data_IF_629650103552
#
_entry.id   IF_629650103552
#
_cell.length_a   1.000
_cell.length_b   1.000
_cell.length_c   1.000
_cell.angle_alpha   90.00
_cell.angle_beta   90.00
_cell.angle_gamma   90.00
#
_symmetry.space_group_name_H-M   'P 1'
#
loop_
_entity.id
_entity.type
_entity.pdbx_description
1 polymer ?
#
# COMPACT_ATOMS: atom_id res chain seq x y z
N UNK A 1 23.26 -8.72 -13.25
CA UNK A 1 24.10 -9.31 -12.21
C UNK A 1 24.22 -9.29 -11.13
N UNK A 2 22.89 -10.60 -10.73
CA UNK A 2 22.46 -10.41 -9.17
C UNK A 2 23.10 -11.11 -8.53
N UNK A 3 24.40 -11.87 -8.60
CA UNK A 3 25.12 -12.46 -7.95
C UNK A 3 26.23 -12.46 -7.02
N UNK A 4 26.65 -10.91 -7.29
CA UNK A 4 28.28 -10.56 -6.93
C UNK A 4 28.02 -9.50 -5.67
N UNK A 5 26.29 -9.33 -4.94
CA UNK A 5 26.79 -8.68 -3.63
C UNK A 5 27.31 -9.13 -2.49
N UNK A 6 28.04 -8.75 -1.93
CA UNK A 6 29.03 -9.76 -0.98
C UNK A 6 29.87 -10.00 -1.57
N UNK A 7 30.48 -10.43 -2.20
CA UNK A 7 31.52 -10.89 -3.02
C UNK A 7 33.00 -10.31 -3.46
N UNK A 8 34.13 -11.04 -2.68
CA UNK A 8 35.07 -9.78 -3.34
C UNK A 8 35.56 -10.62 -4.95
N UNK A 9 36.20 -8.93 -5.71
CA UNK A 9 36.47 -8.78 -6.66
C UNK A 9 37.78 -8.25 -7.00
N UNK A 10 38.63 -9.22 -7.58
CA UNK A 10 40.13 -8.13 -8.21
C UNK A 10 40.44 -6.89 -9.27
N UNK A 11 40.81 -5.99 -8.55
CA UNK A 11 41.08 -5.04 -8.95
C UNK A 11 42.58 -4.83 -9.89
N UNK A 12 42.30 -4.76 -11.04
CA UNK A 12 43.66 -4.47 -11.94
C UNK A 12 43.64 -3.17 -12.17
N UNK A 13 44.21 -2.47 -11.49
CA UNK A 13 45.30 -1.37 -11.86
C UNK A 13 46.45 -0.91 -12.79
N UNK A 14 45.98 -0.92 -14.12
CA UNK A 14 47.04 -0.56 -14.97
C UNK A 14 47.72 0.59 -15.42
N UNK A 15 48.62 0.63 -14.89
CA UNK A 15 49.55 2.27 -14.82
C UNK A 15 49.06 3.43 -15.73
N UNK A 16 48.78 3.03 -16.99
CA UNK A 16 47.49 3.99 -17.35
C UNK A 16 46.32 4.57 -17.04
N UNK A 17 45.37 4.40 -16.12
CA UNK A 17 44.57 4.82 -15.52
C UNK A 17 43.32 3.52 -15.66
N UNK A 18 43.34 2.69 -16.63
CA UNK A 18 42.84 1.42 -16.67
C UNK A 18 42.63 0.84 -15.32
N UNK A 19 41.10 0.68 -15.33
CA UNK A 19 41.00 -0.04 -13.58
C UNK A 19 39.97 -1.17 -14.56
N UNK A 20 40.55 -2.95 -14.50
CA UNK A 20 40.02 -3.74 -14.77
C UNK A 20 38.96 -4.29 -13.02
N UNK A 21 37.87 -5.05 -13.23
CA UNK A 21 37.79 -5.25 -12.16
C UNK A 21 37.22 -6.56 -13.10
N UNK A 22 37.58 -7.66 -12.34
CA UNK A 22 37.51 -9.69 -12.26
C UNK A 22 37.10 -10.13 -11.10
N UNK A 23 35.97 -10.98 -11.87
CA UNK A 23 35.61 -11.98 -10.86
C UNK A 23 35.93 -13.66 -11.26
N UNK A 24 36.61 -14.24 -10.35
CA UNK A 24 36.97 -15.74 -11.19
C UNK A 24 37.91 -15.54 -12.19
N UNK A 25 38.46 -14.62 -12.50
CA UNK A 25 39.31 -14.33 -13.73
C UNK A 25 38.75 -14.23 -14.68
N UNK A 26 37.37 -13.58 -14.53
CA UNK A 26 36.37 -12.91 -15.77
C UNK A 26 35.97 -11.26 -15.36
N UNK A 27 35.86 -10.73 -17.00
CA UNK A 27 35.84 -9.41 -16.52
C UNK A 27 34.94 -8.79 -16.15
N UNK A 28 34.09 -7.76 -15.35
CA UNK A 28 32.84 -7.34 -14.75
C UNK A 28 32.72 -5.91 -15.40
N UNK A 29 31.37 -6.23 -16.72
CA UNK A 29 30.91 -5.03 -16.94
C UNK A 29 31.06 -3.67 -15.74
N UNK A 30 31.48 -2.80 -15.57
CA UNK A 30 31.26 -1.38 -14.91
C UNK A 30 31.44 -0.43 -15.87
N UNK A 31 30.92 0.85 -14.74
CA UNK A 31 31.04 2.23 -15.14
C UNK A 31 31.45 2.69 -14.21
N UNK A 32 32.29 3.86 -14.92
CA UNK A 32 33.31 5.22 -13.40
C UNK A 32 32.39 5.72 -13.33
N UNK A 33 31.78 5.73 -11.60
CA UNK A 33 31.23 6.52 -11.22
C UNK A 33 31.72 7.93 -10.78
N UNK A 34 31.17 9.07 -12.07
CA UNK A 34 31.93 10.44 -11.32
C UNK A 34 31.06 10.97 -10.27
N UNK A 35 32.04 11.65 -9.50
CA UNK A 35 31.57 11.96 -7.99
C UNK A 35 31.32 13.12 -7.64
N UNK A 36 31.79 13.74 -8.71
CA UNK A 36 31.45 15.39 -8.76
C UNK A 36 30.32 15.63 -10.15
N UNK A 37 29.14 14.20 -10.28
CA UNK A 37 28.29 15.03 -10.61
C UNK A 37 26.93 15.66 -9.96
N UNK A 38 27.26 17.12 -9.72
CA UNK A 38 27.14 18.38 -9.54
C UNK A 38 25.81 18.10 -9.82
N UNK A 39 24.80 17.73 -9.27
CA UNK A 39 23.14 18.03 -9.59
C UNK A 39 23.15 19.85 -9.36
N UNK A 40 22.92 20.59 -10.35
CA UNK A 40 22.72 22.08 -10.53
C UNK A 40 21.78 22.39 -9.44
N UNK A 41 22.58 23.27 -9.16
CA UNK A 41 21.58 23.81 -7.47
C UNK A 41 20.22 24.09 -7.76
N UNK A 42 19.78 24.89 -8.74
CA UNK A 42 18.09 24.87 -9.31
C UNK A 42 17.77 23.55 -8.99
N UNK A 43 17.79 22.24 -9.33
CA UNK A 43 17.58 20.77 -9.37
C UNK A 43 17.12 20.46 -8.33
N UNK A 44 18.09 20.97 -7.51
CA UNK A 44 18.21 20.30 -5.57
C UNK A 44 16.86 21.42 -5.27
N UNK A 45 17.18 22.63 -5.78
CA UNK A 45 16.13 23.70 -4.97
C UNK A 45 14.43 23.39 -5.57
N UNK A 46 14.30 23.00 -7.09
CA UNK A 46 13.34 22.19 -7.76
C UNK A 46 12.68 21.16 -6.76
N UNK A 47 13.57 20.30 -6.56
CA UNK A 47 12.97 18.73 -5.58
C UNK A 47 12.86 19.56 -4.39
N UNK A 48 13.46 20.31 -4.14
CA UNK A 48 12.72 20.62 -2.11
C UNK A 48 11.22 20.93 -2.51
N UNK A 49 11.30 22.45 -3.53
CA UNK A 49 9.83 22.97 -3.51
C UNK A 49 8.65 21.77 -3.72
N UNK A 50 8.92 20.57 -4.86
CA UNK A 50 8.11 19.58 -5.03
C UNK A 50 7.74 18.79 -3.54
N UNK A 51 8.89 18.61 -2.87
CA UNK A 51 8.71 17.95 -1.64
C UNK A 51 7.92 18.69 -0.72
N UNK A 52 7.56 20.31 -0.80
CA UNK A 52 6.80 21.36 0.04
C UNK A 52 5.74 20.88 -0.53
N UNK A 53 5.22 20.86 -2.00
CA UNK A 53 3.92 21.22 -2.50
C UNK A 53 3.41 19.80 -2.41
N UNK A 54 4.14 18.98 -2.33
CA UNK A 54 3.37 17.44 -2.18
C UNK A 54 2.88 17.11 -0.19
N UNK A 55 3.52 17.80 0.28
CA UNK A 55 3.31 17.53 1.68
C UNK A 55 2.27 18.50 2.01
N UNK A 56 2.10 19.82 1.42
CA UNK A 56 0.78 20.20 1.57
C UNK A 56 -0.34 19.55 0.90
N UNK A 57 -0.47 19.01 -0.26
CA UNK A 57 -1.03 18.21 -1.19
C UNK A 57 -1.75 17.13 -0.22
N UNK A 58 -0.84 16.16 0.71
CA UNK A 58 -0.99 15.45 1.36
C UNK A 58 -2.05 15.91 2.63
N UNK A 59 -1.39 16.79 3.22
CA UNK A 59 -2.35 17.47 4.56
C UNK A 59 -3.40 17.88 3.95
N UNK A 60 -3.60 18.43 2.78
CA UNK A 60 -5.24 18.47 2.55
C UNK A 60 -5.83 17.27 1.75
N UNK A 61 -5.69 16.53 1.39
CA UNK A 61 -6.64 14.94 1.18
C UNK A 61 -6.26 13.98 2.49
N UNK A 62 -5.51 14.26 3.42
CA UNK A 62 -5.35 13.90 5.31
C UNK A 62 -6.98 14.18 5.55
N UNK A 63 -7.42 15.72 5.44
CA UNK A 63 -8.16 16.78 5.77
C UNK A 63 -9.94 15.32 5.32
N UNK A 64 -10.55 14.85 6.41
CA UNK A 64 -11.25 14.03 5.78
C UNK A 64 -12.56 14.95 5.51
N UNK A 65 -12.86 14.87 4.10
CA UNK A 65 -13.80 14.84 3.30
C UNK A 65 -15.00 14.93 3.76
N UNK A 66 -16.31 15.52 4.18
CA UNK A 66 -17.67 14.83 4.06
C UNK A 66 -18.29 13.63 3.41
N UNK A 67 -18.20 12.49 3.84
CA UNK A 67 -18.62 11.20 2.88
C UNK A 67 -19.60 12.19 2.23
N UNK A 68 -18.96 11.68 0.87
CA UNK A 68 -20.35 11.78 -0.50
C UNK A 68 -21.40 11.41 -0.13
N UNK A 69 -22.27 12.21 -0.19
CA UNK A 69 -24.16 11.44 -0.26
C UNK A 69 -24.36 10.86 -1.56
N UNK A 70 -23.72 9.60 -1.26
CA UNK A 70 -23.98 9.02 -2.25
C UNK A 70 -25.67 8.53 -2.16
N UNK A 71 -26.29 9.35 -2.99
CA UNK A 71 -27.74 8.72 -3.37
C UNK A 71 -28.10 7.87 -3.86
N UNK A 72 -28.74 6.49 -3.38
CA UNK A 72 -29.07 5.72 -3.93
C UNK A 72 -30.08 5.55 -5.40
N UNK A 73 -29.77 4.69 -5.53
CA UNK A 73 -30.47 4.45 -7.40
C UNK A 73 -32.06 4.87 -7.36
N UNK A 74 -32.96 4.17 -6.54
CA UNK A 74 -33.87 4.59 -5.49
C UNK A 74 -34.20 6.30 -5.91
N UNK A 75 -33.35 6.95 -4.63
CA UNK A 75 -33.22 8.26 -4.55
C UNK A 75 -32.92 9.20 -5.27
N UNK A 76 -31.61 8.94 -6.50
CA UNK A 76 -31.50 9.59 -7.69
C UNK A 76 -32.72 9.55 -8.93
N UNK A 77 -34.11 8.45 -8.84
CA UNK A 77 -34.99 8.61 -9.61
C UNK A 77 -36.24 8.86 -8.55
N UNK A 78 -36.02 9.56 -7.93
CA UNK A 78 -37.03 10.34 -7.46
C UNK A 78 -38.34 9.23 -6.45
N UNK A 79 -37.80 7.63 -6.48
CA UNK A 79 -38.83 6.65 -5.79
C UNK A 79 -39.47 7.25 -4.56
N UNK A 80 -41.21 7.24 -4.73
CA UNK A 80 -41.35 7.46 -3.19
C UNK A 80 -42.23 6.20 -2.60
N UNK A 81 -41.95 5.98 -1.61
CA UNK A 81 -42.53 4.75 -0.73
C UNK A 81 -44.04 5.34 -0.40
N UNK A 82 -44.42 4.24 -0.84
CA UNK A 82 -45.84 4.34 -0.41
C UNK A 82 -46.46 4.25 0.94
N UNK A 83 -45.41 3.50 1.97
CA UNK A 83 -45.93 3.32 2.93
C UNK A 83 -46.20 2.14 2.77
N UNK A 84 -46.77 1.28 2.30
CA UNK A 84 -47.21 0.14 1.99
C UNK A 84 -46.05 -1.07 1.68
N UNK A 85 -45.63 -1.93 2.87
CA UNK A 85 -44.65 -3.06 2.14
C UNK A 85 -45.15 -3.70 1.26
N UNK A 86 -44.41 -3.86 0.20
CA UNK A 86 -45.48 -5.28 -1.08
C UNK A 86 -45.12 -6.87 -0.09
N UNK A 87 -46.21 -6.57 0.54
CA UNK A 87 -45.90 -7.91 1.45
C UNK A 87 -46.82 -9.06 0.76
N UNK A 88 -46.13 -10.35 0.45
CA UNK A 88 -47.15 -11.12 -0.06
C UNK A 88 -48.14 -11.30 0.95
N UNK A 89 -49.22 -11.18 0.65
CA UNK A 89 -50.69 -10.84 0.95
C UNK A 89 -50.83 -12.38 1.47
N UNK A 90 -51.96 -12.51 2.89
CA UNK A 90 -51.97 -13.44 3.42
C UNK A 90 -52.48 -14.77 2.29
N UNK A 91 -52.96 -14.70 1.16
CA UNK A 91 -52.83 -15.70 0.14
C UNK A 91 -52.13 -15.90 -0.91
N UNK A 92 -50.74 -15.70 -0.75
CA UNK A 92 -49.81 -15.67 -1.17
C UNK A 92 -49.31 -17.13 -1.44
N UNK A 93 -49.30 -17.96 -2.78
CA UNK A 93 -48.68 -19.19 -2.83
C UNK A 93 -47.31 -19.95 -2.98
N UNK A 94 -46.71 -17.95 -2.63
CA UNK A 94 -45.55 -18.22 -2.14
C UNK A 94 -45.35 -17.88 -0.72
N UNK A 95 -46.19 -17.90 0.32
CA UNK A 95 -45.94 -17.77 1.72
C UNK A 95 -45.39 -18.82 2.33
N UNK A 96 -43.94 -18.42 2.92
CA UNK A 96 -43.26 -19.63 3.37
C UNK A 96 -44.25 -20.27 4.62
N UNK A 97 -44.12 -21.37 5.52
CA UNK A 97 -44.82 -21.58 6.19
C UNK A 97 -43.89 -21.10 7.71
N UNK A 98 -44.88 -20.88 8.56
CA UNK A 98 -44.22 -21.22 9.75
C UNK A 98 -42.83 -21.86 10.38
N UNK A 99 -42.57 -23.09 10.32
CA UNK A 99 -42.22 -23.71 10.62
C UNK A 99 -41.04 -24.02 9.57
N UNK A 100 -40.56 -23.42 8.37
CA UNK A 100 -39.80 -22.70 7.37
C UNK A 100 -39.09 -21.65 7.80
N UNK A 101 -39.69 -21.01 8.07
CA UNK A 101 -39.48 -19.53 8.78
C UNK A 101 -38.80 -19.56 10.38
N UNK A 102 -39.12 -20.76 10.90
CA UNK A 102 -38.57 -20.31 12.07
C UNK A 102 -37.06 -21.81 12.29
N UNK A 103 -36.71 -22.52 11.07
CA UNK A 103 -35.94 -23.00 10.82
C UNK A 103 -34.74 -22.11 10.07
N UNK A 104 -34.95 -20.99 9.84
CA UNK A 104 -33.92 -20.55 9.29
C UNK A 104 -32.99 -19.64 10.62
N UNK A 105 -32.24 -20.16 10.62
CA UNK A 105 -30.91 -19.74 11.80
C UNK A 105 -30.93 -18.29 11.34
N UNK A 106 -31.06 -17.55 12.21
CA UNK A 106 -30.91 -16.05 12.33
C UNK A 106 -28.89 -15.86 11.40
N UNK A 107 -28.56 -15.36 10.07
CA UNK A 107 -27.28 -15.33 9.88
C UNK A 107 -26.97 -14.23 11.13
N UNK A 108 -26.30 -14.45 12.06
CA UNK A 108 -25.10 -14.00 13.12
C UNK A 108 -25.03 -12.91 12.45
N UNK A 109 -25.31 -11.67 13.10
CA UNK A 109 -24.58 -9.95 12.57
C UNK A 109 -23.23 -10.80 13.17
N UNK A 110 -22.40 -10.60 12.23
CA UNK A 110 -20.89 -10.37 12.64
C UNK A 110 -20.93 -8.86 13.31
N UNK A 111 -20.58 -8.74 14.53
CA UNK A 111 -20.30 -7.08 15.13
C UNK A 111 -19.26 -6.52 14.47
N UNK A 112 -19.23 -5.92 13.43
CA UNK A 112 -18.22 -5.14 13.04
C UNK A 112 -17.25 -5.00 14.05
N UNK A 113 -16.13 -5.44 14.39
CA UNK A 113 -14.86 -5.54 14.63
C UNK A 113 -14.06 -4.34 14.46
N UNK A 114 -14.70 -3.07 15.04
CA UNK A 114 -14.12 -2.00 14.82
C UNK A 114 -12.28 -2.44 15.54
N UNK A 115 -11.42 -1.96 14.25
CA UNK A 115 -10.36 -2.30 14.67
C UNK A 115 -9.37 -2.61 15.59
N UNK A 116 -9.17 -3.93 16.07
CA UNK A 116 -8.13 -4.40 17.06
C UNK A 116 -7.23 -3.70 17.39
N UNK A 117 -6.85 -3.14 18.25
CA UNK A 117 -5.21 -2.49 18.87
C UNK A 117 -4.56 -4.13 18.59
N UNK A 118 -3.91 -3.85 17.70
CA UNK A 118 -2.38 -4.81 17.79
C UNK A 118 -1.64 -3.74 18.66
N UNK A 119 -1.02 -4.27 19.89
CA UNK A 119 -0.08 -4.32 20.46
C UNK A 119 0.71 -4.84 19.22
N UNK A 120 2.03 -4.45 18.54
CA UNK A 120 3.20 -5.55 17.91
C UNK A 120 4.34 -4.67 18.15
N UNK A 121 4.51 -4.68 19.03
CA UNK A 121 6.12 -5.15 19.63
C UNK A 121 7.42 -5.20 18.47
N UNK A 122 7.52 -3.97 17.71
CA UNK A 122 9.07 -4.37 16.48
C UNK A 122 10.09 -5.01 17.75
N UNK A 123 10.47 -6.18 17.39
CA UNK A 123 11.91 -6.63 18.13
C UNK A 123 12.67 -5.39 17.06
N UNK A 124 13.57 -4.91 17.66
CA UNK A 124 15.07 -4.48 17.18
C UNK A 124 15.72 -5.57 16.96
N UNK A 125 16.74 -4.49 16.01
CA UNK A 125 17.77 -5.84 15.22
C UNK A 125 18.47 -6.37 16.23
N UNK A 126 19.31 -7.47 16.28
CA UNK A 126 20.17 -7.88 16.91
C UNK A 126 21.44 -7.30 16.44
N UNK A 127 22.07 -6.73 17.13
CA UNK A 127 23.81 -6.08 16.48
C UNK A 127 24.11 -7.80 16.69
N UNK A 128 24.96 -8.45 15.48
CA UNK A 128 26.06 -9.09 15.66
C UNK A 128 27.51 -8.86 16.68
N UNK A 129 28.46 -9.37 17.65
CA UNK A 129 29.44 -9.67 17.81
C UNK A 129 29.97 -8.98 19.13
N UNK A 130 30.51 -9.86 19.52
CA UNK A 130 31.76 -9.21 20.37
C UNK A 130 32.31 -10.62 21.23
N UNK A 131 32.85 -11.27 20.37
CA UNK A 131 33.84 -12.64 21.14
C UNK A 131 34.60 -11.80 22.37
N UNK A 132 35.36 -12.31 23.62
CA UNK A 132 35.75 -12.57 24.72
C UNK A 132 35.35 -13.69 25.62
#
# INVERSE_FOLDING_TARGET
TEGLAGKYVEVFDFGDGLVELRWQGQPLPYRVFEKDQRVIHASVVENKRLTEALAIARTLQARPLPAPKVKTSSEKEGYVSTGRKPGRGPDSPYRKSPAETASRRPKSKIPAVFGMTSPSARPGPKQPNGHS
#
